data_IF_112818365454
#
_entry.id   IF_112818365454
#
_cell.length_a   1.000
_cell.length_b   1.000
_cell.length_c   1.000
_cell.angle_alpha   90.00
_cell.angle_beta   90.00
_cell.angle_gamma   90.00
#
_symmetry.space_group_name_H-M   'P 1'
#
loop_
_entity.id
_entity.type
_entity.pdbx_description
1 polymer ?
#
# COMPACT_ATOMS: atom_id res chain seq x y z
N UNK A 1 -16.58 20.46 -21.27
CA UNK A 1 -15.67 19.61 -21.00
C UNK A 1 -15.31 19.27 -20.14
N UNK A 2 -14.84 19.18 -18.96
CA UNK A 2 -14.86 18.24 -17.87
C UNK A 2 -15.63 17.40 -16.86
N UNK A 3 -17.02 17.88 -17.21
CA UNK A 3 -18.05 17.47 -17.45
C UNK A 3 -18.73 16.06 -17.97
N UNK A 4 -18.67 16.02 -19.21
CA UNK A 4 -18.67 15.42 -20.36
C UNK A 4 -17.37 14.21 -20.08
N UNK A 5 -16.12 14.35 -19.95
CA UNK A 5 -15.00 13.39 -19.71
C UNK A 5 -15.55 12.19 -18.17
N UNK A 6 -15.59 13.09 -17.29
CA UNK A 6 -16.60 12.60 -16.12
C UNK A 6 -17.88 11.31 -16.43
N UNK A 7 -18.86 12.15 -17.57
CA UNK A 7 -19.56 10.80 -17.56
C UNK A 7 -19.43 9.88 -18.69
N UNK A 8 -18.21 9.65 -19.56
CA UNK A 8 -17.78 9.23 -19.72
C UNK A 8 -17.08 8.19 -19.43
N UNK A 9 -16.63 8.49 -18.68
CA UNK A 9 -15.57 7.63 -17.63
C UNK A 9 -16.43 6.36 -16.91
N UNK A 10 -17.57 7.55 -16.44
CA UNK A 10 -18.89 6.53 -15.19
C UNK A 10 -19.12 5.81 -16.18
N UNK A 11 -19.31 6.03 -17.29
CA UNK A 11 -20.44 5.06 -18.37
C UNK A 11 -19.51 4.53 -19.30
N UNK A 12 -18.09 4.27 -19.04
CA UNK A 12 -17.14 3.29 -19.86
C UNK A 12 -17.53 1.86 -18.79
N UNK A 13 -18.42 1.18 -18.93
CA UNK A 13 -18.59 -0.46 -18.36
C UNK A 13 -17.58 -0.94 -19.46
N UNK A 14 -16.16 -1.03 -18.60
CA UNK A 14 -15.30 -1.93 -19.14
C UNK A 14 -14.92 -3.12 -18.16
N UNK A 15 -14.79 -5.05 -19.30
CA UNK A 15 -15.48 -6.07 -18.50
C UNK A 15 -14.36 -6.36 -17.48
N UNK A 16 -13.65 -5.29 -16.82
CA UNK A 16 -12.28 -6.01 -16.02
C UNK A 16 -12.80 -4.89 -15.05
N UNK A 17 -13.45 -4.10 -14.62
CA UNK A 17 -13.39 -2.87 -13.59
C UNK A 17 -13.05 -1.61 -14.18
N UNK A 18 -14.19 -0.66 -13.84
CA UNK A 18 -13.45 0.53 -14.41
C UNK A 18 -12.37 1.38 -13.63
N UNK A 19 -11.05 1.46 -13.89
CA UNK A 19 -9.98 1.82 -12.92
C UNK A 19 -10.64 2.94 -12.16
N UNK A 20 -11.13 3.81 -13.32
CA UNK A 20 -11.88 5.69 -12.12
C UNK A 20 -12.79 5.08 -11.20
N UNK A 21 -13.59 4.37 -11.02
CA UNK A 21 -14.50 3.47 -9.81
C UNK A 21 -13.64 2.95 -9.03
N UNK A 22 -12.29 2.37 -9.27
CA UNK A 22 -11.71 1.87 -8.41
C UNK A 22 -10.94 2.27 -7.75
N UNK A 23 -10.46 3.25 -8.41
CA UNK A 23 -9.30 4.60 -7.74
C UNK A 23 -10.00 5.44 -7.27
N UNK A 24 -11.37 5.70 -7.22
CA UNK A 24 -12.30 6.62 -6.38
C UNK A 24 -12.84 6.07 -5.32
N UNK A 25 -12.77 4.66 -5.34
CA UNK A 25 -13.42 3.83 -4.41
C UNK A 25 -12.36 3.88 -3.26
N UNK A 26 -11.09 3.18 -3.56
CA UNK A 26 -9.90 3.26 -2.74
C UNK A 26 -9.79 4.28 -2.06
N UNK A 27 -9.33 5.45 -3.14
CA UNK A 27 -9.84 7.04 -2.35
C UNK A 27 -10.44 7.14 -0.95
N UNK A 28 -11.97 6.85 -1.49
CA UNK A 28 -12.84 7.65 -0.42
C UNK A 28 -12.40 6.71 0.84
N UNK A 29 -12.27 5.39 0.74
CA UNK A 29 -11.61 4.36 2.21
C UNK A 29 -10.58 4.65 2.78
N UNK A 30 -9.47 5.48 2.09
CA UNK A 30 -8.70 5.89 2.75
C UNK A 30 -8.54 7.18 2.94
N UNK A 31 -10.03 8.15 2.95
CA UNK A 31 -10.33 9.28 3.66
C UNK A 31 -11.33 8.78 5.23
N UNK A 32 -11.68 7.73 4.68
CA UNK A 32 -11.98 6.74 6.09
C UNK A 32 -13.67 7.45 5.97
N UNK A 33 -14.02 7.52 4.84
CA UNK A 33 -15.19 7.89 4.47
C UNK A 33 -15.97 7.12 4.67
N UNK A 34 -17.45 7.09 5.59
CA UNK A 34 -18.51 6.01 6.10
C UNK A 34 -18.90 5.09 4.81
N UNK A 35 -18.92 3.87 5.07
CA UNK A 35 -19.41 2.81 4.42
C UNK A 35 -20.61 2.83 3.71
N UNK A 36 -21.61 3.39 4.15
CA UNK A 36 -22.71 3.59 4.00
C UNK A 36 -22.69 4.95 2.36
N UNK A 37 -21.59 5.83 2.81
CA UNK A 37 -21.66 6.75 1.66
C UNK A 37 -20.90 5.88 0.73
N UNK A 38 -20.38 5.12 0.70
CA UNK A 38 -18.93 4.49 -0.38
C UNK A 38 -20.00 3.37 -1.35
N UNK A 39 -21.10 2.72 -0.72
CA UNK A 39 -22.08 1.86 -0.93
C UNK A 39 -23.41 2.81 -1.80
N UNK A 40 -23.57 4.00 -1.30
CA UNK A 40 -24.38 4.70 -2.49
C UNK A 40 -23.88 5.78 -3.40
N UNK A 41 -22.70 5.82 -3.43
CA UNK A 41 -22.15 5.78 -5.03
C UNK A 41 -21.54 4.82 -5.65
N UNK A 42 -21.60 3.52 -5.08
CA UNK A 42 -21.34 2.49 -5.69
C UNK A 42 -22.56 2.04 -6.08
N UNK A 43 -23.80 2.09 -5.95
CA UNK A 43 -25.01 1.88 -6.40
C UNK A 43 -25.57 3.01 -7.53
N UNK A 44 -24.89 4.08 -7.35
CA UNK A 44 -24.73 5.14 -8.23
C UNK A 44 -23.88 5.27 -9.47
N UNK A 45 -22.72 4.03 -9.70
CA UNK A 45 -22.32 3.66 -10.59
C UNK A 45 -20.84 4.72 -10.27
N UNK A 46 -20.60 5.64 -9.32
CA UNK A 46 -19.27 6.22 -8.81
C UNK A 46 -18.31 5.63 -8.46
N UNK A 47 -18.62 4.86 -7.55
CA UNK A 47 -17.69 4.18 -6.97
C UNK A 47 -18.03 2.55 -7.15
N UNK A 48 -17.03 1.72 -6.67
CA UNK A 48 -17.15 -0.07 -6.16
C UNK A 48 -17.54 0.51 -5.14
N UNK A 49 -17.40 -1.05 -4.88
CA UNK A 49 -18.79 -1.36 -3.43
C UNK A 49 -17.45 -1.57 -1.94
N UNK A 50 -17.58 -1.25 -1.17
CA UNK A 50 -16.76 -1.59 0.19
C UNK A 50 -16.15 -2.98 -0.12
N UNK A 51 -16.73 -4.26 -0.71
CA UNK A 51 -16.36 -5.80 -0.90
C UNK A 51 -15.27 -5.51 -1.63
N UNK A 52 -15.81 -4.90 -3.16
CA UNK A 52 -14.68 -4.82 -3.94
C UNK A 52 -13.68 -3.82 -3.73
N UNK A 53 -13.36 -3.13 -2.68
CA UNK A 53 -12.39 -2.13 -2.26
C UNK A 53 -11.51 -3.12 -1.15
N UNK A 54 -12.08 -4.00 -0.20
CA UNK A 54 -11.63 -4.95 0.57
C UNK A 54 -10.65 -6.09 -0.11
N UNK A 55 -11.62 -6.41 -1.03
CA UNK A 55 -10.57 -7.39 -2.28
C UNK A 55 -9.58 -7.26 -3.05
N UNK A 56 -9.60 -5.83 -3.31
CA UNK A 56 -8.74 -5.45 -4.34
C UNK A 56 -7.44 -4.81 -3.46
N UNK A 57 -8.09 -4.95 -2.13
CA UNK A 57 -6.43 -4.31 -1.07
C UNK A 57 -6.08 -5.90 -0.91
N UNK A 58 -6.99 -7.42 -0.42
CA UNK A 58 -6.19 -8.08 -0.38
C UNK A 58 -5.77 -8.57 -1.55
N UNK A 59 -6.08 -8.47 -2.43
CA UNK A 59 -5.47 -9.36 -3.49
C UNK A 59 -4.26 -8.73 -3.60
N UNK A 60 -4.50 -7.42 -3.49
CA UNK A 60 -2.88 -5.94 -3.88
C UNK A 60 -1.55 -6.69 -2.59
N UNK A 61 -2.54 -7.03 -1.81
CA UNK A 61 -1.50 -7.17 -0.39
C UNK A 61 -0.45 -9.18 -0.62
N UNK A 62 -1.40 -9.64 -1.60
CA UNK A 62 -1.20 -11.16 -1.71
C UNK A 62 0.10 -10.99 -2.95
N UNK A 63 -0.48 -10.07 -3.97
CA UNK A 63 0.42 -10.19 -5.09
C UNK A 63 1.92 -9.70 -4.71
N UNK A 64 1.58 -8.59 -3.87
CA UNK A 64 2.89 -8.12 -3.31
C UNK A 64 3.82 -9.10 -2.51
N UNK A 65 2.89 -9.80 -1.54
CA UNK A 65 3.78 -10.97 -0.47
C UNK A 65 4.53 -11.75 -1.60
N UNK A 66 4.05 -12.11 -3.07
CA UNK A 66 4.53 -13.21 -3.67
C UNK A 66 5.53 -12.35 -4.52
N UNK A 67 5.45 -10.90 -4.74
CA UNK A 67 6.66 -10.58 -5.41
C UNK A 67 7.56 -10.44 -4.48
N UNK A 68 7.82 -10.24 -3.38
CA UNK A 68 8.75 -10.20 -2.05
C UNK A 68 8.81 -11.14 -2.50
N UNK A 69 8.61 -12.20 -2.16
CA UNK A 69 8.80 -14.12 -1.91
C UNK A 69 9.71 -14.15 -3.26
N UNK A 70 9.21 -14.00 -4.31
CA UNK A 70 10.32 -13.76 -5.59
C UNK A 70 11.35 -13.39 -5.81
N UNK A 71 11.05 -12.37 -5.11
CA UNK A 71 12.56 -11.41 -5.30
C UNK A 71 13.28 -11.57 -4.03
N UNK A 72 12.79 -12.01 -3.08
CA UNK A 72 13.78 -12.84 -1.51
C UNK A 72 14.70 -14.22 -2.09
N UNK A 73 14.18 -15.03 -2.97
CA UNK A 73 14.25 -15.99 -3.83
C UNK A 73 15.51 -15.40 -4.90
N UNK A 74 15.68 -14.80 -4.94
CA UNK A 74 17.07 -14.17 -6.25
C UNK A 74 17.89 -14.02 -5.30
N UNK A 75 17.58 -13.79 -3.93
CA UNK A 75 19.16 -13.44 -3.30
C UNK A 75 20.04 -11.95 -3.61
N UNK A 76 19.37 -11.67 -4.05
CA UNK A 76 19.91 -10.02 -4.83
C UNK A 76 18.86 -8.82 -4.43
N UNK A 77 18.51 -9.09 -3.11
CA UNK A 77 17.94 -8.22 -2.94
C UNK A 77 18.63 -7.33 -1.34
N UNK A 78 18.51 -5.39 -1.53
CA UNK A 78 19.00 -5.32 0.20
C UNK A 78 17.31 -4.89 0.73
N UNK A 79 17.59 -4.78 2.15
CA UNK A 79 16.65 -4.72 2.93
C UNK A 79 16.91 -3.48 3.89
N UNK A 80 15.82 -2.58 3.54
CA UNK A 80 16.04 -0.90 4.98
C UNK A 80 15.15 -1.08 5.71
N UNK A 81 15.67 -1.24 7.16
CA UNK A 81 14.36 -0.76 8.12
C UNK A 81 14.47 0.93 8.21
N UNK A 82 13.17 0.97 8.82
CA UNK A 82 12.96 2.57 9.29
C UNK A 82 12.08 2.99 10.15
N UNK A 83 12.10 3.49 11.20
CA UNK A 83 11.23 3.78 12.11
C UNK A 83 9.76 4.71 11.77
N UNK A 84 9.00 4.65 11.99
CA UNK A 84 7.29 4.79 11.74
C UNK A 84 6.44 5.54 12.38
N UNK A 85 6.45 7.18 13.03
CA UNK A 85 5.55 7.34 13.62
C UNK A 85 4.96 7.98 13.64
N UNK A 86 3.35 7.61 14.07
CA UNK A 86 2.08 7.35 13.57
C UNK A 86 1.73 8.33 14.41
N UNK A 87 0.92 9.23 14.55
CA UNK A 87 0.49 10.20 15.72
C UNK A 87 -1.40 9.94 15.18
N UNK A 88 -2.19 9.29 15.61
CA UNK A 88 -3.37 8.58 15.75
C UNK A 88 -4.45 10.18 16.23
N UNK A 89 -4.77 10.45 15.48
CA UNK A 89 -5.50 11.61 16.08
C UNK A 89 -6.99 11.08 16.57
N UNK A 90 -7.39 10.83 17.96
CA UNK A 90 -8.81 10.64 18.58
C UNK A 90 -9.81 11.56 18.17
N UNK A 91 -10.79 10.78 17.31
CA UNK A 91 -12.38 10.58 17.38
C UNK A 91 -12.58 11.41 18.17
N UNK A 92 -12.30 11.32 19.62
CA UNK A 92 -13.38 12.61 20.68
C UNK A 92 -12.07 13.34 21.21
N UNK A 93 -11.89 14.65 21.33
CA UNK A 93 -11.40 15.24 22.44
C UNK A 93 -12.29 14.99 23.85
N UNK A 94 -11.63 13.77 24.71
CA UNK A 94 -11.81 13.82 26.00
C UNK A 94 -10.80 14.66 26.76
N UNK A 95 -11.73 15.25 27.99
CA UNK A 95 -10.96 16.10 28.62
C UNK A 95 -10.32 16.03 29.40
N UNK A 96 -9.38 14.71 29.84
CA UNK A 96 -8.18 13.79 29.98
C UNK A 96 -7.51 13.68 29.11
N UNK A 97 -6.82 15.16 28.61
CA UNK A 97 -5.38 13.88 27.76
C UNK A 97 -4.70 13.15 27.60
N UNK A 98 -5.34 11.70 27.52
CA UNK A 98 -4.53 10.80 27.52
C UNK A 98 -3.38 10.96 26.21
N UNK A 99 -1.93 11.48 26.54
CA UNK A 99 -0.68 11.81 25.69
C UNK A 99 0.00 10.65 24.80
N UNK A 100 -0.82 9.51 25.14
CA UNK A 100 -0.81 8.06 24.80
C UNK A 100 -1.27 7.92 22.66
N UNK A 101 -0.90 9.17 21.85
CA UNK A 101 -1.70 9.08 20.53
C UNK A 101 -0.38 8.69 19.54
N UNK A 102 0.73 9.04 19.95
CA UNK A 102 1.86 8.14 19.38
C UNK A 102 2.13 7.06 19.01
N UNK A 103 1.80 6.26 18.32
CA UNK A 103 2.15 5.03 17.91
C UNK A 103 3.81 4.93 16.81
N UNK A 104 4.88 3.74 17.48
CA UNK A 104 6.05 3.79 17.34
C UNK A 104 5.67 2.52 16.40
N UNK A 105 6.31 2.00 14.82
CA UNK A 105 6.11 1.35 14.10
C UNK A 105 7.25 0.74 13.59
N UNK A 106 8.15 -0.11 13.11
CA UNK A 106 8.83 -0.44 12.27
C UNK A 106 8.59 -0.57 11.10
N UNK A 107 8.74 0.11 9.88
CA UNK A 107 8.98 -0.49 8.64
C UNK A 107 9.68 -1.08 7.68
N UNK A 108 9.95 -2.06 7.15
CA UNK A 108 10.71 -2.62 5.97
C UNK A 108 10.58 -2.37 4.62
N UNK A 109 11.64 -2.24 4.17
CA UNK A 109 11.48 -2.52 2.93
C UNK A 109 12.51 -3.05 1.55
N UNK A 110 12.24 -3.55 1.12
CA UNK A 110 12.56 -4.91 0.24
C UNK A 110 12.93 -4.25 -1.47
N UNK A 111 13.94 -4.20 -1.66
CA UNK A 111 14.44 -4.03 -3.32
C UNK A 111 15.45 -4.58 -3.60
N UNK A 112 15.17 -4.53 -5.11
CA UNK A 112 15.68 -5.69 -5.62
C UNK A 112 17.80 -4.72 -5.95
N UNK A 113 18.75 -5.27 -5.91
CA UNK A 113 19.62 -4.65 -5.89
C UNK A 113 19.93 -4.44 -7.85
N UNK A 114 20.35 -3.26 -7.89
CA UNK A 114 19.97 -2.39 -9.30
C UNK A 114 21.21 -2.96 -9.69
N UNK A 115 21.64 -2.33 -11.06
CA UNK A 115 22.77 -2.65 -12.18
C UNK A 115 23.22 -4.21 -12.08
N UNK A 116 22.73 -5.04 -12.25
CA UNK A 116 23.18 -6.60 -13.17
C UNK A 116 23.77 -6.95 -12.11
N UNK A 117 23.70 -6.85 -10.75
CA UNK A 117 24.17 -7.88 -9.60
C UNK A 117 23.03 -8.97 -9.62
N UNK A 118 23.93 -10.21 -9.31
CA UNK A 118 24.04 -11.51 -9.76
C UNK A 118 24.66 -11.76 -8.19
N UNK A 119 24.24 -13.18 -8.05
CA UNK A 119 24.28 -14.12 -6.60
C UNK A 119 26.01 -14.11 -6.29
N UNK A 120 26.46 -14.30 -7.70
CA UNK A 120 27.94 -14.21 -7.85
C UNK A 120 28.60 -13.06 -7.32
N UNK A 121 28.70 -12.35 -7.54
CA UNK A 121 28.69 -11.05 -6.86
C UNK A 121 28.48 -10.77 -5.21
N UNK A 122 27.91 -11.28 -4.75
CA UNK A 122 27.26 -11.63 -3.25
C UNK A 122 27.84 -12.90 -2.90
N UNK A 123 28.80 -13.82 -3.26
CA UNK A 123 29.59 -14.64 -2.99
C UNK A 123 30.11 -14.42 -1.10
N UNK A 124 31.08 -13.39 -1.27
CA UNK A 124 31.45 -12.77 0.04
C UNK A 124 31.06 -11.95 0.91
N UNK A 125 29.55 -11.51 0.62
CA UNK A 125 29.08 -10.69 1.48
C UNK A 125 29.33 -11.10 3.04
N UNK A 126 29.08 -12.45 3.41
CA UNK A 126 29.29 -12.77 4.58
C UNK A 126 30.22 -12.33 5.61
N UNK A 127 31.48 -12.98 4.83
CA UNK A 127 32.86 -12.73 4.59
C UNK A 127 33.35 -11.19 5.16
N UNK A 128 32.65 -10.02 4.31
CA UNK A 128 32.47 -8.78 4.48
C UNK A 128 32.03 -8.65 5.51
N UNK A 129 30.87 -9.10 5.54
CA UNK A 129 30.51 -8.40 6.71
C UNK A 129 30.43 -8.87 8.27
N UNK A 130 31.51 -10.03 8.21
CA UNK A 130 31.98 -10.28 9.68
C UNK A 130 33.53 -9.18 9.68
N UNK A 131 34.02 -9.14 8.50
CA UNK A 131 35.39 -8.06 8.84
C UNK A 131 35.34 -6.91 8.90
N UNK A 132 34.12 -5.89 8.62
CA UNK A 132 33.86 -5.08 8.76
C UNK A 132 33.52 -4.28 10.02
N UNK A 133 34.69 -3.37 10.24
CA UNK A 133 34.31 -2.34 11.52
C UNK A 133 33.75 -1.68 12.17
N UNK A 134 32.89 -1.82 10.88
CA UNK A 134 31.28 -0.84 11.32
C UNK A 134 30.00 -1.71 11.59
N UNK A 135 30.39 -3.44 11.89
CA UNK A 135 29.47 -4.11 12.04
C UNK A 135 29.55 -4.87 13.12
#
# INVERSE_FOLDING_TARGET
>A
KKTVIFSILMQSSCQKANTFQSMLGIFLHACRTPEKVIETLAHMGISVSTTTINDSIKSLSMNSRRALQDLGCTMCAAIAYDNVDVMLKGSVAVVEKSNDSLRHLTSGLFFPLMHGVTREHLKYSRLLWEKSLFN
#
